data_IF_125498433710
#
_entry.id   IF_125498433710
#
_cell.length_a   1.000
_cell.length_b   1.000
_cell.length_c   1.000
_cell.angle_alpha   90.00
_cell.angle_beta   90.00
_cell.angle_gamma   90.00
#
_symmetry.space_group_name_H-M   'P 1'
#
loop_
_entity.id
_entity.type
_entity.pdbx_description
1 polymer ?
#
# COMPACT_ATOMS: atom_id res chain seq x y z
N UNK A 1 4.89 -20.26 -7.74
CA UNK A 1 5.06 -18.70 -7.36
C UNK A 1 4.25 -18.42 -6.47
N UNK A 2 4.69 -17.70 -5.89
CA UNK A 2 3.49 -16.84 -5.07
C UNK A 2 2.25 -16.24 -5.18
N UNK A 3 2.36 -15.37 -6.44
CA UNK A 3 1.44 -14.91 -7.17
C UNK A 3 0.66 -15.99 -7.57
N UNK A 4 0.60 -17.24 -8.19
CA UNK A 4 0.00 -18.07 -8.86
C UNK A 4 -1.38 -18.84 -7.91
N UNK A 5 -0.55 -19.14 -6.15
CA UNK A 5 -0.85 -19.64 -5.05
C UNK A 5 -1.83 -17.70 -4.97
N UNK A 6 -1.69 -17.35 -4.57
CA UNK A 6 -2.50 -16.22 -4.64
C UNK A 6 -3.88 -16.17 -5.67
N UNK A 7 -3.64 -16.06 -6.59
CA UNK A 7 -4.27 -16.26 -7.78
C UNK A 7 -5.45 -17.63 -7.80
N UNK A 8 -5.20 -18.73 -7.46
CA UNK A 8 -5.90 -19.55 -6.75
C UNK A 8 -6.86 -19.51 -5.64
N UNK A 9 -6.56 -18.79 -4.89
CA UNK A 9 -7.17 -18.37 -3.56
C UNK A 9 -6.42 -19.09 -2.14
N UNK A 10 -5.16 -20.21 -2.89
CA UNK A 10 -4.56 -20.98 -2.19
C UNK A 10 -3.20 -19.99 -1.02
N UNK A 11 -4.04 -19.07 -0.23
CA UNK A 11 -3.55 -18.18 1.06
C UNK A 11 -2.23 -18.04 1.23
N UNK A 12 -2.69 -19.57 2.33
CA UNK A 12 -1.61 -20.27 3.36
C UNK A 12 0.00 -20.91 2.55
N UNK A 13 0.03 -21.15 1.51
CA UNK A 13 0.51 -21.63 0.75
C UNK A 13 1.36 -20.00 -0.11
N UNK A 14 0.77 -19.13 -0.29
CA UNK A 14 1.22 -18.09 -1.42
C UNK A 14 1.79 -17.50 0.68
N UNK A 15 1.76 -17.44 1.67
CA UNK A 15 1.65 -16.92 2.40
C UNK A 15 3.09 -17.11 3.14
N UNK A 16 3.44 -18.54 2.73
CA UNK A 16 5.04 -19.50 3.66
C UNK A 16 6.34 -19.11 2.38
N UNK A 17 5.12 -19.11 1.15
CA UNK A 17 6.22 -18.98 -0.08
C UNK A 17 7.12 -17.18 0.16
N UNK A 18 6.02 -16.30 0.28
CA UNK A 18 6.12 -15.11 0.53
C UNK A 18 7.34 -14.67 1.60
N UNK A 19 7.07 -15.54 3.03
CA UNK A 19 8.07 -15.37 3.91
C UNK A 19 9.70 -15.81 3.99
N UNK A 20 9.52 -17.28 3.55
CA UNK A 20 11.02 -17.93 3.09
C UNK A 20 11.14 -16.84 2.00
N UNK A 21 11.01 -16.12 1.21
CA UNK A 21 11.55 -15.31 -0.14
C UNK A 21 12.00 -13.97 0.73
N UNK A 22 11.24 -13.62 1.40
CA UNK A 22 11.61 -12.18 2.36
C UNK A 22 13.04 -12.83 3.37
N UNK A 23 12.96 -13.69 4.01
CA UNK A 23 14.00 -13.81 4.44
C UNK A 23 15.41 -14.40 3.77
N UNK A 24 15.37 -15.19 2.52
CA UNK A 24 16.15 -15.15 1.57
C UNK A 24 16.54 -13.97 1.04
N UNK A 25 15.76 -12.95 0.75
CA UNK A 25 16.13 -11.76 0.32
C UNK A 25 16.83 -10.90 1.50
N UNK A 26 16.25 -10.67 2.08
CA UNK A 26 17.06 -9.83 3.77
C UNK A 26 18.64 -10.61 4.05
N UNK A 27 18.51 -12.07 4.00
CA UNK A 27 20.19 -12.53 4.14
C UNK A 27 21.24 -12.12 3.18
N UNK A 28 20.50 -11.92 1.70
CA UNK A 28 21.52 -11.53 0.71
C UNK A 28 21.63 -10.47 0.76
N UNK A 29 20.84 -9.24 0.91
CA UNK A 29 21.11 -7.98 0.88
C UNK A 29 22.02 -7.62 1.74
N UNK A 30 21.96 -8.45 4.01
CA UNK A 30 23.01 -7.94 4.75
C UNK A 30 24.37 -8.57 4.14
N UNK A 31 24.25 -9.61 3.37
CA UNK A 31 26.12 -9.99 2.92
C UNK A 31 25.59 -9.11 1.90
N UNK A 32 25.58 -8.86 0.90
CA UNK A 32 26.48 -7.76 -0.52
C UNK A 32 26.63 -5.91 0.75
N UNK A 33 26.23 -5.71 1.66
CA UNK A 33 25.88 -4.83 2.34
C UNK A 33 27.69 -4.71 2.99
N UNK A 34 28.01 -6.10 3.50
CA UNK A 34 29.02 -6.73 4.35
C UNK A 34 30.08 -6.94 3.59
N UNK A 35 29.83 -7.61 2.21
CA UNK A 35 30.66 -8.19 1.36
C UNK A 35 31.50 -7.57 -0.06
N UNK A 36 30.29 -6.34 -0.12
CA UNK A 36 30.27 -5.42 -1.70
C UNK A 36 29.99 -6.23 -2.97
N UNK A 37 29.39 -7.90 -2.52
CA UNK A 37 28.95 -8.10 -3.36
C UNK A 37 28.08 -9.61 -3.58
N UNK A 38 27.46 -9.89 -4.19
CA UNK A 38 26.44 -11.19 -4.15
C UNK A 38 27.10 -12.66 -3.72
N UNK A 39 26.33 -13.17 -2.67
CA UNK A 39 26.89 -14.74 -2.79
C UNK A 39 27.08 -15.71 -4.28
N UNK A 40 26.52 -15.45 -4.87
CA UNK A 40 26.45 -16.09 -6.29
C UNK A 40 27.58 -15.69 -7.39
N UNK A 41 28.00 -14.46 -6.99
CA UNK A 41 28.79 -13.68 -7.88
C UNK A 41 30.28 -14.35 -8.79
N UNK A 42 30.23 -15.94 -8.27
CA UNK A 42 31.41 -16.43 -8.57
C UNK A 42 30.92 -18.11 -9.25
N UNK A 43 29.65 -18.11 -9.27
CA UNK A 43 29.08 -19.53 -9.98
C UNK A 43 28.83 -19.31 -11.19
N UNK A 44 29.05 -20.14 -12.06
CA UNK A 44 29.01 -19.83 -14.13
C UNK A 44 27.45 -20.45 -14.03
N UNK A 45 26.42 -20.75 -13.25
CA UNK A 45 25.10 -20.76 -12.57
C UNK A 45 24.64 -20.25 -11.34
N UNK A 46 24.37 -19.42 -11.40
CA UNK A 46 23.71 -18.36 -10.44
C UNK A 46 22.27 -19.29 -9.54
N UNK A 47 22.28 -19.47 -8.22
CA UNK A 47 20.81 -19.52 -8.01
C UNK A 47 20.65 -18.35 -8.16
N UNK A 48 18.73 -18.79 -8.49
CA UNK A 48 17.69 -17.91 -9.05
C UNK A 48 17.35 -16.93 -7.82
N UNK A 49 18.17 -16.07 -7.35
CA UNK A 49 18.00 -15.38 -5.93
C UNK A 49 18.14 -14.27 -6.08
N UNK A 50 17.54 -14.03 -7.77
CA UNK A 50 17.53 -12.19 -7.73
C UNK A 50 16.11 -11.85 -8.95
N UNK A 51 15.26 -12.05 -8.66
CA UNK A 51 13.74 -11.82 -8.91
C UNK A 51 13.49 -10.17 -8.53
N UNK A 52 13.80 -9.98 -6.80
CA UNK A 52 13.03 -9.50 -5.85
C UNK A 52 13.69 -8.68 -4.60
N UNK A 53 13.74 -7.57 -4.57
CA UNK A 53 14.36 -7.20 -3.40
C UNK A 53 13.42 -7.02 -2.20
N UNK A 54 14.18 -7.06 -1.04
CA UNK A 54 13.10 -7.38 0.22
C UNK A 54 11.88 -6.73 0.48
N UNK A 55 11.79 -5.67 -0.07
CA UNK A 55 10.86 -4.66 -0.26
C UNK A 55 9.61 -5.19 -1.05
N UNK A 56 10.25 -5.83 -1.96
CA UNK A 56 8.80 -6.49 -2.91
C UNK A 56 7.87 -7.35 -2.29
N UNK A 57 8.93 -8.27 -1.68
CA UNK A 57 9.30 -9.87 -0.99
C UNK A 57 7.88 -9.12 -0.08
N UNK A 58 8.31 -7.95 0.74
CA UNK A 58 7.47 -7.94 2.02
C UNK A 58 6.02 -7.32 1.31
N UNK A 59 5.65 -6.31 0.41
CA UNK A 59 4.51 -5.96 -0.30
C UNK A 59 4.11 -7.47 -0.74
N UNK A 60 4.59 -8.36 -1.13
CA UNK A 60 3.80 -9.43 -1.65
C UNK A 60 3.11 -10.13 -0.76
N UNK A 61 4.49 -10.40 0.61
CA UNK A 61 3.91 -10.94 1.65
C UNK A 61 2.43 -10.57 2.74
N UNK A 62 2.80 -8.55 2.38
CA UNK A 62 1.50 -8.56 2.77
C UNK A 62 -0.17 -8.70 2.23
N UNK A 63 -0.05 -8.66 1.09
CA UNK A 63 -1.10 -9.20 0.44
C UNK A 63 -1.58 -10.25 0.26
N UNK A 64 -0.49 -11.60 0.87
CA UNK A 64 -1.19 -12.79 0.82
C UNK A 64 -1.70 -12.81 2.19
N UNK A 65 -1.79 -12.10 3.04
CA UNK A 65 -1.93 -12.20 4.51
C UNK A 65 -3.51 -11.10 4.58
N UNK A 66 -3.22 -10.28 3.60
CA UNK A 66 -4.44 -9.30 3.41
C UNK A 66 -5.23 -10.45 2.92
N UNK A 67 -5.25 -10.96 1.50
CA UNK A 67 -5.87 -12.14 0.54
C UNK A 67 -6.72 -13.18 1.81
N UNK A 68 -5.94 -13.54 2.66
CA UNK A 68 -6.26 -14.49 3.81
C UNK A 68 -7.63 -13.76 4.66
N UNK A 69 -7.13 -12.67 5.33
CA UNK A 69 -8.27 -12.02 5.80
C UNK A 69 -9.29 -11.49 5.04
N UNK A 70 -9.40 -11.53 4.27
CA UNK A 70 -10.49 -10.93 2.92
C UNK A 70 -10.77 -11.92 2.57
N UNK A 71 -10.34 -13.06 2.75
CA UNK A 71 -10.90 -14.84 2.10
C UNK A 71 -12.16 -14.97 3.54
N UNK A 72 -11.29 -14.66 4.66
CA UNK A 72 -11.96 -15.54 6.07
C UNK A 72 -13.29 -14.51 6.25
N UNK A 73 -13.09 -13.07 5.81
CA UNK A 73 -14.35 -12.50 5.54
C UNK A 73 -15.06 -12.40 5.08
N UNK A 74 -15.35 -13.01 3.69
CA UNK A 74 -16.08 -13.18 2.89
C UNK A 74 -17.23 -13.95 3.56
N UNK A 75 -18.77 -13.50 3.19
CA UNK A 75 -19.94 -14.03 3.68
C UNK A 75 -20.23 -15.45 3.05
N UNK A 76 -20.10 -16.61 4.08
CA UNK A 76 -20.67 -17.95 4.13
C UNK A 76 -21.71 -17.84 3.14
N UNK A 77 -22.86 -17.23 3.72
CA UNK A 77 -24.42 -16.85 3.00
C UNK A 77 -24.25 -15.41 1.97
N UNK A 78 -23.96 -15.95 0.70
CA UNK A 78 -22.88 -14.47 0.29
C UNK A 78 -25.19 -14.30 -0.33
N UNK A 79 -25.14 -12.15 -0.15
CA UNK A 79 -26.56 -12.15 -0.50
C UNK A 79 -26.00 -12.11 -2.52
N UNK A 80 -27.47 -13.00 -3.08
CA UNK A 80 -27.55 -12.99 -4.20
C UNK A 80 -27.11 -12.02 -5.17
N UNK A 81 -28.21 -10.45 -4.74
CA UNK A 81 -27.63 -8.95 -5.82
C UNK A 81 -26.23 -9.05 -5.55
N UNK A 82 -25.60 -9.00 -4.82
CA UNK A 82 -24.46 -8.27 -4.35
C UNK A 82 -23.34 -9.22 -5.18
N UNK A 83 -23.35 -10.50 -5.20
CA UNK A 83 -22.71 -11.53 -5.83
C UNK A 83 -22.96 -11.14 -7.13
N UNK A 84 -23.93 -10.81 -7.85
CA UNK A 84 -24.22 -10.66 -9.08
C UNK A 84 -23.67 -9.20 -9.64
N UNK A 85 -23.63 -8.61 -8.84
CA UNK A 85 -22.95 -7.02 -8.86
C UNK A 85 -21.34 -7.31 -9.05
N UNK A 86 -21.13 -8.16 -8.20
CA UNK A 86 -19.68 -8.59 -8.09
C UNK A 86 -18.91 -9.28 -9.37
N UNK A 87 -19.52 -9.74 -9.98
CA UNK A 87 -19.56 -11.20 -11.38
C UNK A 87 -19.36 -9.95 -12.23
N UNK A 88 -20.34 -8.88 -12.22
CA UNK A 88 -20.61 -8.00 -13.39
C UNK A 88 -19.25 -6.78 -13.22
N UNK A 89 -18.68 -6.97 -11.95
CA UNK A 89 -17.35 -5.97 -11.69
C UNK A 89 -16.51 -6.34 -12.60
N UNK A 90 -16.41 -7.76 -12.08
CA UNK A 90 -15.14 -8.84 -12.79
C UNK A 90 -15.22 -8.77 -14.21
N UNK A 91 -16.20 -8.89 -14.97
CA UNK A 91 -16.20 -8.15 -16.08
C UNK A 91 -15.10 -7.39 -16.70
N UNK A 92 -14.55 -6.32 -16.05
CA UNK A 92 -13.75 -5.36 -16.43
C UNK A 92 -12.64 -6.21 -16.84
N UNK A 93 -12.37 -7.52 -16.31
CA UNK A 93 -11.27 -8.00 -16.68
C UNK A 93 -10.69 -9.10 -18.39
N UNK A 94 -12.27 -9.21 -18.61
CA UNK A 94 -12.64 -9.87 -19.88
C UNK A 94 -11.54 -8.86 -21.38
N UNK A 95 -10.54 -9.56 -21.46
CA UNK A 95 -10.14 -8.55 -22.89
C UNK A 95 -10.52 -8.83 -24.03
N UNK A 96 -11.59 -9.62 -24.17
CA UNK A 96 -11.99 -9.98 -25.74
C UNK A 96 -13.42 -8.67 -25.55
N UNK A 97 -13.89 -8.60 -24.37
CA UNK A 97 -14.88 -7.30 -23.97
C UNK A 97 -14.15 -6.38 -24.25
N UNK A 98 -13.13 -6.17 -23.55
CA UNK A 98 -12.05 -5.17 -23.45
C UNK A 98 -10.64 -4.79 -24.07
N UNK A 99 -10.63 -4.91 -25.00
CA UNK A 99 -9.44 -4.88 -25.49
C UNK A 99 -8.14 -3.69 -25.38
N UNK A 100 -8.91 -2.60 -25.18
CA UNK A 100 -7.88 -1.35 -24.51
C UNK A 100 -6.89 -1.60 -23.46
N UNK A 101 -5.70 -0.94 -23.44
CA UNK A 101 -5.01 -0.85 -21.97
C UNK A 101 -4.93 0.83 -21.55
N UNK A 102 -4.06 0.57 -21.08
CA UNK A 102 -3.68 1.96 -19.88
C UNK A 102 -4.74 3.15 -19.47
N UNK A 103 -5.28 4.20 -20.07
CA UNK A 103 -5.64 5.36 -19.69
C UNK A 103 -7.00 5.06 -20.65
N UNK A 104 -6.80 4.55 -21.63
CA UNK A 104 -8.06 4.32 -22.64
C UNK A 104 -8.84 3.03 -22.07
N UNK A 105 -8.13 2.30 -21.69
CA UNK A 105 -8.81 0.89 -21.13
C UNK A 105 -9.28 0.87 -19.71
N UNK A 106 -9.34 1.73 -18.77
CA UNK A 106 -9.48 2.23 -17.54
C UNK A 106 -11.34 3.20 -18.04
N UNK A 107 -10.64 4.35 -18.69
CA UNK A 107 -11.65 5.01 -19.14
C UNK A 107 -13.41 4.22 -19.53
N UNK A 108 -13.23 3.09 -20.41
CA UNK A 108 -14.13 2.14 -21.23
C UNK A 108 -14.53 1.61 -20.21
N UNK A 109 -13.48 0.95 -19.80
CA UNK A 109 -14.38 -0.11 -18.34
C UNK A 109 -15.08 0.68 -17.34
N UNK A 110 -14.60 2.20 -16.89
CA UNK A 110 -15.58 3.00 -16.23
C UNK A 110 -16.66 3.58 -16.27
N UNK A 111 -16.90 3.76 -17.87
CA UNK A 111 -17.90 4.03 -18.41
C UNK A 111 -19.08 2.44 -19.06
N UNK A 112 -18.24 1.87 -19.34
CA UNK A 112 -19.13 0.29 -19.19
C UNK A 112 -19.83 -0.24 -17.65
N UNK A 113 -19.28 0.06 -16.80
CA UNK A 113 -19.65 -0.33 -15.54
C UNK A 113 -20.68 0.43 -14.56
N UNK A 114 -20.32 1.87 -15.14
CA UNK A 114 -20.89 2.90 -14.29
C UNK A 114 -21.98 2.85 -13.66
N UNK A 115 -23.20 1.91 -13.61
CA UNK A 115 -24.17 1.43 -13.08
C UNK A 115 -23.71 0.10 -12.37
N UNK A 116 -22.68 -0.27 -12.62
CA UNK A 116 -22.69 -1.23 -11.62
C UNK A 116 -21.56 -1.09 -10.06
N UNK A 117 -21.21 0.01 -10.52
CA UNK A 117 -20.41 1.00 -9.81
C UNK A 117 -21.19 2.26 -8.53
N UNK A 118 -22.31 2.87 -9.75
CA UNK A 118 -23.46 3.26 -8.77
C UNK A 118 -24.01 2.29 -8.02
N UNK A 119 -24.02 1.46 -7.90
CA UNK A 119 -25.37 0.71 -7.74
C UNK A 119 -24.32 0.03 -6.52
N UNK A 120 -23.10 -0.64 -6.25
CA UNK A 120 -22.31 -0.88 -5.72
C UNK A 120 -22.35 0.26 -4.66
N UNK A 121 -21.96 1.37 -4.78
CA UNK A 121 -21.95 2.72 -4.08
C UNK A 121 -23.19 3.07 -3.25
N UNK A 122 -24.50 2.65 -3.81
CA UNK A 122 -25.53 3.06 -2.95
C UNK A 122 -26.06 1.65 -2.16
N UNK A 123 -25.53 0.65 -2.05
CA UNK A 123 -25.76 -0.27 -1.17
C UNK A 123 -25.19 -0.27 0.11
N UNK A 124 -24.01 0.67 0.36
CA UNK A 124 -23.62 0.86 1.37
C UNK A 124 -21.83 -0.07 1.95
N UNK A 125 -21.62 0.13 3.19
CA UNK A 125 -19.93 -0.47 3.54
C UNK A 125 -20.65 -1.80 3.19
N UNK A 126 -22.10 -2.78 3.89
CA UNK A 126 -22.38 -4.24 3.89
C UNK A 126 -21.48 -4.87 2.99
N UNK A 127 -21.01 -4.01 1.33
CA UNK A 127 -20.29 -4.98 0.70
C UNK A 127 -19.09 -5.16 0.74
N UNK A 128 -18.50 -4.33 1.53
CA UNK A 128 -16.84 -4.19 1.61
C UNK A 128 -16.50 -5.43 1.62
N UNK A 129 -17.16 -6.30 1.97
CA UNK A 129 -16.18 -8.07 2.30
C UNK A 129 -16.09 -9.09 1.16
N UNK A 130 -16.93 -8.10 -0.01
CA UNK A 130 -17.52 -8.63 -1.13
C UNK A 130 -16.77 -8.37 -1.82
N UNK A 131 -15.88 -7.20 -1.97
CA UNK A 131 -15.40 -6.29 -3.45
C UNK A 131 -13.33 -6.52 -2.79
N UNK A 132 -13.26 -6.46 -1.45
CA UNK A 132 -11.99 -6.68 -1.17
C UNK A 132 -10.67 -7.74 -1.76
N UNK A 133 -11.75 -9.11 -2.01
CA UNK A 133 -10.79 -10.32 -2.06
C UNK A 133 -10.14 -9.69 -3.90
N UNK A 134 -10.72 -8.75 -4.79
CA UNK A 134 -10.67 -7.98 -5.86
C UNK A 134 -9.59 -7.13 -5.92
N UNK A 135 -9.03 -6.45 -4.74
CA UNK A 135 -8.43 -5.46 -5.03
C UNK A 135 -6.75 -6.18 -4.35
N UNK A 136 -6.72 -7.79 -4.28
CA UNK A 136 -5.32 -8.49 -3.86
C UNK A 136 -5.01 -8.99 -5.18
N UNK A 137 -5.68 -8.56 -6.39
CA UNK A 137 -5.42 -9.10 -7.68
C UNK A 137 -5.26 -7.77 -8.59
N UNK A 138 -3.51 -8.27 -9.43
CA UNK A 138 -3.74 -6.92 -10.19
C UNK A 138 -4.49 -6.88 -10.88
N UNK A 139 -5.78 -6.49 -11.37
CA UNK A 139 -6.74 -6.54 -12.20
C UNK A 139 -7.42 -5.88 -12.41
N UNK A 140 -8.29 -5.28 -12.93
CA UNK A 140 -8.82 -4.16 -13.80
C UNK A 140 -9.78 -3.87 -12.71
N UNK A 141 -11.20 -5.27 -12.34
CA UNK A 141 -12.10 -5.12 -11.23
C UNK A 141 -11.06 -4.29 -9.83
N UNK A 142 -9.70 -4.96 -9.68
CA UNK A 142 -9.59 -4.36 -8.59
C UNK A 142 -9.25 -3.41 -8.26
N UNK A 143 -8.46 -2.46 -9.44
CA UNK A 143 -8.24 -0.97 -9.70
C UNK A 143 -9.85 -0.48 -9.43
N UNK A 144 -11.01 -0.54 -9.07
CA UNK A 144 -12.54 0.05 -9.32
C UNK A 144 -12.55 0.14 -7.68
N UNK A 145 -11.95 -0.80 -7.31
CA UNK A 145 -12.27 -1.15 -5.47
C UNK A 145 -11.82 0.42 -4.38
N UNK A 146 -10.84 0.71 -4.71
CA UNK A 146 -10.87 2.44 -4.01
C UNK A 146 -11.74 3.36 -3.97
N UNK A 147 -12.08 3.36 -4.96
CA UNK A 147 -13.33 4.20 -5.80
C UNK A 147 -14.59 4.10 -4.86
N UNK A 148 -14.97 2.40 -4.95
CA UNK A 148 -15.78 2.32 -4.08
C UNK A 148 -15.97 2.26 -2.51
N UNK A 149 -14.43 1.51 -2.16
CA UNK A 149 -14.44 2.15 -0.90
C UNK A 149 -14.88 3.98 -0.48
N UNK A 150 -13.84 4.48 -1.11
CA UNK A 150 -13.90 5.95 -0.76
C UNK A 150 -15.47 6.73 -0.12
N UNK A 151 -16.50 6.27 -1.08
CA UNK A 151 -17.58 6.34 -1.14
C UNK A 151 -18.54 6.38 0.02
N UNK A 152 -17.66 5.24 1.24
CA UNK A 152 -18.89 4.73 2.73
C UNK A 152 -18.09 6.13 3.69
N UNK A 153 -17.36 6.10 3.69
CA UNK A 153 -16.67 7.23 4.82
C UNK A 153 -16.70 6.29 5.34
N UNK A 154 -16.60 5.36 6.08
CA UNK A 154 -16.46 4.49 7.05
C UNK A 154 -15.05 3.84 7.87
N UNK A 155 -15.07 3.99 8.91
CA UNK A 155 -13.74 3.28 9.34
C UNK A 155 -12.95 2.21 9.20
N UNK A 156 -14.31 0.58 8.67
CA UNK A 156 -13.68 -0.18 7.51
C UNK A 156 -13.13 0.07 6.10
N UNK A 157 -13.36 1.46 5.20
CA UNK A 157 -13.12 1.26 4.26
C UNK A 157 -12.25 2.23 4.45
N UNK A 158 -11.62 3.19 5.24
CA UNK A 158 -10.15 3.95 5.85
C UNK A 158 -9.19 2.56 6.08
N UNK A 159 -9.34 1.51 6.53
CA UNK A 159 -9.00 0.69 7.23
C UNK A 159 -8.51 -0.09 5.68
N UNK A 160 -9.18 -0.33 5.03
CA UNK A 160 -8.89 -1.25 3.83
C UNK A 160 -8.06 -0.03 2.86
N UNK A 161 -8.38 1.62 2.55
CA UNK A 161 -7.40 1.58 1.64
C UNK A 161 -6.39 1.97 2.21
N UNK A 162 -6.07 1.90 3.57
CA UNK A 162 -4.50 1.62 4.07
C UNK A 162 -3.56 0.68 3.89
N UNK A 163 -4.57 -0.83 3.78
CA UNK A 163 -3.98 -1.59 3.60
C UNK A 163 -3.34 -2.09 1.80
N UNK A 164 -4.40 -1.33 1.71
CA UNK A 164 -4.66 -1.60 -0.30
C UNK A 164 -2.84 -0.27 -0.83
N UNK A 165 -3.56 0.91 -0.29
CA UNK A 165 -1.79 1.21 -0.39
C UNK A 165 -0.94 1.10 -0.14
N UNK A 166 -0.46 -0.22 0.46
CA UNK A 166 0.98 -1.27 0.79
C UNK A 166 0.75 -2.00 -0.40
N UNK A 167 -0.28 -2.21 -1.36
CA UNK A 167 -0.12 -3.39 -2.23
C UNK A 167 1.29 -2.79 -3.14
N UNK A 168 1.63 -2.01 -3.30
CA UNK A 168 2.51 -1.31 -4.79
C UNK A 168 1.45 -1.87 -6.15
N UNK A 169 0.84 -1.75 -6.01
CA UNK A 169 0.39 -1.73 -7.46
C UNK A 169 -0.53 -0.42 -8.08
N UNK A 170 0.61 0.13 -8.60
CA UNK A 170 0.48 1.49 -8.83
C UNK A 170 -0.60 2.36 -9.20
N UNK A 171 -1.52 1.41 -10.08
CA UNK A 171 -3.10 2.90 -9.80
C UNK A 171 -3.72 2.47 -8.65
N UNK A 172 -3.89 1.49 -8.06
CA UNK A 172 -5.17 0.49 -6.85
C UNK A 172 -3.63 1.33 -5.63
N UNK A 173 -2.94 1.55 -5.39
CA UNK A 173 -2.16 1.75 -4.39
C UNK A 173 -2.14 3.40 -4.54
N UNK A 174 -1.65 3.84 -5.46
CA UNK A 174 -1.81 5.71 -5.70
C UNK A 174 -3.86 6.06 -5.15
N UNK A 175 -4.69 5.55 -6.09
CA UNK A 175 -5.55 5.69 -5.87
C UNK A 175 -6.40 5.87 -4.63
N UNK A 176 -5.58 4.76 -3.74
CA UNK A 176 -5.94 4.66 -2.24
C UNK A 176 -5.64 5.56 -1.56
N UNK A 177 -4.25 6.23 -1.53
CA UNK A 177 -3.63 7.15 -1.08
C UNK A 177 -4.49 8.68 -1.30
N UNK A 178 -4.85 9.05 -2.18
CA UNK A 178 -5.32 10.40 -2.98
C UNK A 178 -6.68 10.32 -2.24
N UNK A 179 -7.48 8.92 -2.25
CA UNK A 179 -8.44 8.90 -1.84
C UNK A 179 -8.45 9.27 0.18
N UNK A 180 -7.31 8.68 0.56
CA UNK A 180 -7.22 9.03 2.18
C UNK A 180 -6.76 10.66 2.24
N UNK A 181 -5.71 11.09 1.09
CA UNK A 181 -5.93 12.35 1.50
C UNK A 181 -7.20 13.42 1.57
N UNK A 182 -8.16 12.75 0.40
CA UNK A 182 -9.64 13.38 0.73
C UNK A 182 -10.24 13.12 1.35
N UNK A 183 -9.97 12.37 2.27
CA UNK A 183 -11.17 11.87 3.37
C UNK A 183 -10.22 13.08 4.91
N UNK A 184 -9.09 13.75 4.48
CA UNK A 184 -8.64 14.40 5.40
C UNK A 184 -8.26 14.35 6.61
N UNK A 185 -8.29 15.26 7.68
CA UNK A 185 -8.07 14.51 9.47
C UNK A 185 -8.63 13.46 9.61
N UNK A 186 -9.94 13.35 9.44
CA UNK A 186 -10.51 11.96 9.90
C UNK A 186 -9.95 10.49 9.51
N UNK A 187 -8.55 10.42 8.14
CA UNK A 187 -7.64 9.11 8.22
C UNK A 187 -7.13 9.30 8.62
N UNK A 188 -6.36 10.28 10.32
CA UNK A 188 -5.48 9.98 11.07
C UNK A 188 -5.54 8.78 11.66
N UNK A 189 -6.41 8.93 12.64
CA UNK A 189 -6.74 7.58 13.38
C UNK A 189 -6.53 6.32 12.95
N UNK A 190 -6.43 6.00 11.94
CA UNK A 190 -6.36 4.96 11.12
C UNK A 190 -4.84 4.40 10.75
N UNK A 191 -4.09 5.55 10.53
CA UNK A 191 -2.79 6.01 9.89
C UNK A 191 -2.44 5.57 11.27
N UNK A 192 -2.34 6.18 12.79
CA UNK A 192 -1.75 5.87 13.63
C UNK A 192 -2.29 4.19 14.58
N UNK A 193 -3.43 3.80 14.10
CA UNK A 193 -3.67 2.59 14.41
C UNK A 193 -2.50 1.33 13.37
N UNK A 194 -2.26 2.05 11.99
CA UNK A 194 -1.47 1.20 10.94
C UNK A 194 -0.35 1.52 11.66
N UNK A 195 0.75 2.16 12.26
CA UNK A 195 1.80 2.15 12.87
C UNK A 195 1.92 1.64 13.97
N UNK A 196 0.39 1.52 15.28
CA UNK A 196 0.71 0.89 16.69
C UNK A 196 0.46 -0.43 15.94
N UNK A 197 0.45 -1.36 15.07
CA UNK A 197 0.40 -2.80 14.39
C UNK A 197 1.22 -3.06 13.11
N UNK A 198 1.30 -4.35 13.18
CA UNK A 198 2.18 -4.96 12.01
C UNK A 198 3.30 -4.38 11.68
N UNK A 199 4.31 -3.64 12.98
CA UNK A 199 5.37 -3.12 12.45
C UNK A 199 6.37 -3.86 11.84
N UNK A 200 6.79 -4.97 11.73
CA UNK A 200 7.14 -5.87 10.10
C UNK A 200 7.12 -5.41 9.40
N UNK A 201 5.72 -4.43 8.85
CA UNK A 201 5.23 -3.83 7.22
C UNK A 201 5.49 -2.56 7.21
N UNK A 202 6.35 -1.72 8.40
CA UNK A 202 6.55 -0.80 8.13
C UNK A 202 7.29 0.25 7.25
N UNK A 203 7.76 -0.52 6.33
CA UNK A 203 8.88 -0.73 5.59
C UNK A 203 7.77 0.10 4.23
N UNK A 204 7.24 -0.81 4.36
CA UNK A 204 6.25 -0.33 3.30
C UNK A 204 4.87 0.42 3.13
N UNK A 205 4.76 1.12 4.33
CA UNK A 205 3.84 2.31 4.59
C UNK A 205 4.41 3.70 4.61
N UNK A 206 5.13 3.53 3.63
CA UNK A 206 6.02 5.31 2.84
C UNK A 206 4.74 6.12 2.70
N UNK A 207 4.04 5.31 1.73
CA UNK A 207 3.08 6.55 1.18
C UNK A 207 1.43 7.34 1.83
N UNK A 208 1.98 6.48 3.00
CA UNK A 208 0.64 6.67 4.12
C UNK A 208 1.07 7.91 5.03
N UNK A 209 2.96 7.99 5.44
CA UNK A 209 3.33 9.11 5.88
C UNK A 209 3.31 10.23 5.02
N UNK A 210 3.19 10.00 3.27
CA UNK A 210 3.10 11.47 2.32
C UNK A 210 1.67 11.88 3.00
N UNK A 211 0.11 10.92 3.16
CA UNK A 211 -0.81 11.45 3.26
C UNK A 211 -0.89 12.40 4.09
N UNK A 212 -0.34 12.20 5.19
CA UNK A 212 -0.27 13.16 6.60
C UNK A 212 0.62 14.33 6.28
N UNK A 213 1.89 14.42 5.29
CA UNK A 213 2.38 15.49 4.79
C UNK A 213 1.06 16.40 3.65
N UNK A 214 0.00 15.61 3.27
CA UNK A 214 -0.92 16.27 1.97
C UNK A 214 -1.74 16.91 2.64
N UNK A 215 -2.21 16.12 3.80
CA UNK A 215 -3.29 17.01 4.89
C UNK A 215 -2.87 17.98 5.29
N UNK A 216 -2.26 18.28 6.05
CA UNK A 216 -1.59 19.16 6.39
C UNK A 216 -2.45 20.16 7.35
N UNK A 217 -2.84 19.11 8.54
CA UNK A 217 -3.26 19.39 9.47
C UNK A 217 -2.68 19.72 10.72
N UNK A 218 -2.80 20.06 12.25
CA UNK A 218 -2.51 19.91 13.18
C UNK A 218 -1.79 18.83 14.10
N UNK A 219 -2.56 17.44 14.20
CA UNK A 219 -2.78 16.35 14.00
C UNK A 219 -2.24 15.77 13.43
N UNK A 220 -1.84 15.90 11.63
CA UNK A 220 -1.09 15.28 11.07
C UNK A 220 0.33 15.75 11.22
N UNK A 221 0.62 16.92 11.52
CA UNK A 221 1.83 17.50 12.17
C UNK A 221 2.34 16.42 13.16
N UNK A 222 1.82 16.66 14.49
CA UNK A 222 2.41 16.02 15.90
C UNK A 222 2.27 14.48 15.54
N UNK A 223 2.01 13.92 14.40
CA UNK A 223 2.02 12.83 14.36
C UNK A 223 3.33 12.43 13.10
N UNK A 224 3.56 13.52 12.22
CA UNK A 224 5.08 13.54 11.84
C UNK A 224 5.61 13.08 12.35
N UNK A 225 6.29 14.46 13.35
CA UNK A 225 6.69 14.54 14.84
C UNK A 225 7.09 12.91 15.50
N UNK A 226 6.13 12.41 15.73
CA UNK A 226 6.57 11.48 16.44
C UNK A 226 7.17 9.81 15.66
N UNK A 227 7.05 9.87 14.60
CA UNK A 227 7.07 9.69 13.06
C UNK A 227 8.95 9.55 13.10
N UNK A 228 9.38 10.67 13.36
CA UNK A 228 11.22 10.71 13.48
C UNK A 228 11.75 10.01 14.40
N UNK A 229 11.04 9.71 15.30
CA UNK A 229 11.89 8.52 15.91
C UNK A 229 11.32 7.49 15.63
N UNK A 230 11.11 7.11 14.79
CA UNK A 230 10.64 5.70 14.43
C UNK A 230 11.99 4.85 13.91
N UNK A 231 12.40 3.34 14.28
CA UNK A 231 13.38 2.84 14.27
C UNK A 231 13.63 2.85 12.72
N UNK A 232 12.60 2.40 11.46
CA UNK A 232 13.32 2.40 10.34
C UNK A 232 13.04 4.14 9.58
N UNK A 233 14.67 3.99 9.12
CA UNK A 233 15.29 5.03 8.70
C UNK A 233 14.44 5.74 6.89
N UNK A 234 13.77 4.67 6.60
CA UNK A 234 12.99 4.83 5.44
C UNK A 234 11.50 6.00 6.24
N UNK A 235 11.17 5.46 7.14
CA UNK A 235 10.20 6.20 7.92
C UNK A 235 10.35 7.57 7.95
N UNK A 236 11.78 7.80 8.65
CA UNK A 236 12.28 8.87 9.40
C UNK A 236 12.12 9.88 8.07
N UNK A 237 13.03 9.23 7.59
CA UNK A 237 13.48 10.02 5.58
C UNK A 237 11.94 10.27 4.95
N UNK A 238 11.05 10.12 5.14
CA UNK A 238 9.58 10.39 4.59
C UNK A 238 9.05 11.25 5.57
N UNK A 239 8.87 10.97 7.28
CA UNK A 239 8.28 11.92 7.86
C UNK A 239 9.06 13.28 7.54
N UNK A 240 10.19 13.31 7.50
CA UNK A 240 11.24 14.85 7.48
C UNK A 240 10.68 15.01 5.65
N UNK A 241 10.42 14.39 5.18
CA UNK A 241 10.12 15.15 3.91
C UNK A 241 8.68 15.94 4.03
N UNK A 242 7.87 14.60 4.34
CA UNK A 242 6.43 15.51 4.36
C UNK A 242 6.11 16.52 5.97
N UNK A 243 6.81 16.70 6.82
CA UNK A 243 7.06 17.98 7.88
C UNK A 243 7.36 19.43 6.70
N UNK A 244 8.41 19.12 5.78
CA UNK A 244 8.90 20.07 4.69
C UNK A 244 7.75 20.35 4.09
N UNK A 245 6.40 19.81 3.63
CA UNK A 245 5.08 20.41 3.26
C UNK A 245 4.40 21.20 4.15
N UNK A 246 4.71 21.40 5.37
CA UNK A 246 4.02 22.45 6.06
C UNK A 246 4.93 23.70 6.16
N UNK A 247 6.00 23.83 5.91
CA UNK A 247 7.19 25.11 5.77
C UNK A 247 7.13 25.57 7.45
N UNK A 248 6.97 25.11 8.59
CA UNK A 248 7.36 25.13 9.68
C UNK A 248 8.49 25.15 10.47
N UNK A 249 9.59 25.93 10.63
CA UNK A 249 10.77 25.94 10.97
C UNK A 249 10.99 25.31 12.41
N UNK A 250 9.61 25.02 13.34
CA UNK A 250 9.49 24.57 14.05
C UNK A 250 10.32 23.32 14.48
N UNK A 251 9.76 22.33 13.05
CA UNK A 251 10.28 21.07 13.39
C UNK A 251 11.82 20.63 13.38
N UNK A 252 12.43 22.13 12.72
CA UNK A 252 14.07 22.09 12.04
C UNK A 252 14.94 21.49 12.92
N UNK A 253 14.80 21.61 14.28
CA UNK A 253 16.09 20.99 15.37
C UNK A 253 15.24 19.56 15.26
N UNK A 254 14.36 19.10 15.51
CA UNK A 254 14.21 17.84 15.32
C UNK A 254 14.31 16.65 14.33
N UNK A 255 14.28 17.31 12.73
CA UNK A 255 14.55 16.65 11.84
C UNK A 255 15.72 16.80 11.80
N UNK A 256 16.88 17.56 12.09
CA UNK A 256 18.13 18.01 11.90
C UNK A 256 18.65 16.47 13.19
N UNK A 257 18.17 16.53 14.34
CA UNK A 257 18.76 15.50 15.23
C UNK A 257 18.33 14.00 14.31
N UNK A 258 17.17 13.59 14.08
CA UNK A 258 16.50 12.31 13.40
C UNK A 258 17.25 12.25 12.10
N UNK A 259 17.80 12.87 11.39
CA UNK A 259 18.78 12.86 10.25
C UNK A 259 19.96 12.34 10.64
N UNK A 260 20.67 13.10 11.52
CA UNK A 260 22.11 12.34 12.43
C UNK A 260 21.71 11.20 12.57
N UNK A 261 20.90 10.63 13.67
CA UNK A 261 20.61 9.52 13.92
C UNK A 261 20.27 8.75 12.89
N UNK A 262 20.17 8.40 11.99
CA UNK A 262 19.48 7.44 10.71
C UNK A 262 20.48 7.82 9.62
N UNK A 263 22.24 8.56 9.51
CA UNK A 263 22.97 8.23 9.34
C UNK A 263 23.13 9.23 7.74
N UNK A 264 21.95 9.97 7.63
CA UNK A 264 21.80 11.14 6.66
C UNK A 264 20.62 10.24 5.87
N UNK A 265 19.97 10.93 4.76
CA UNK A 265 18.63 10.80 3.90
C UNK A 265 18.53 12.16 3.22
N UNK A 266 18.41 11.67 1.68
CA UNK A 266 17.89 12.69 0.93
C UNK A 266 17.17 13.56 0.98
N UNK A 267 15.85 12.95 1.24
CA UNK A 267 14.73 13.43 1.14
C UNK A 267 14.78 14.85 2.75
N UNK A 268 14.94 13.89 3.92
CA UNK A 268 14.85 14.48 5.03
C UNK A 268 15.73 15.86 5.10
N UNK A 269 17.43 15.48 3.91
CA UNK A 269 18.07 16.74 3.80
C UNK A 269 17.73 17.83 3.14
N UNK A 270 16.83 17.40 1.83
CA UNK A 270 16.01 18.35 1.46
C UNK A 270 15.64 19.43 1.79
N UNK A 271 14.57 18.74 2.91
CA UNK A 271 13.27 19.68 3.41
C UNK A 271 13.81 20.26 4.61
N UNK A 272 14.94 19.72 5.25
CA UNK A 272 15.84 20.60 6.14
C UNK A 272 16.32 21.98 5.56
N UNK A 273 16.93 21.32 4.10
CA UNK A 273 17.86 22.97 3.77
C UNK A 273 16.89 23.68 3.45
N UNK A 274 15.52 23.39 2.44
CA UNK A 274 14.64 24.02 2.57
C UNK A 274 14.25 24.87 3.87
N UNK A 275 13.86 24.29 4.56
CA UNK A 275 13.55 25.29 5.80
C UNK A 275 14.26 25.68 6.48
N UNK A 276 15.50 26.13 6.49
CA UNK A 276 16.91 26.78 6.74
C UNK A 276 17.35 28.09 5.77
N UNK A 277 16.09 27.97 4.66
CA UNK A 277 16.26 28.97 3.90
C UNK A 277 14.82 29.81 3.54
N UNK A 278 13.87 29.42 4.78
CA UNK A 278 12.56 30.40 5.26
C UNK A 278 12.94 31.45 5.68
#
# INVERSE_FOLDING_TARGET
MATCHLYAGECEEAIEICRRRLEVARSEKDYFIEHGRYRDAEIDKPALSYYYPPLTWLQKYWIALKAKDYRDSYPIAGKPKINALIKKLQTADDKNQFPEKHSNGLELRKNALKDTLDQLKRIGPEIIPYILPLACKYSWAGIFVPEVLFSYKKDMASRALIDISMFGFAYASGASLHYLEKLGEAVIPYIEEAFARDKAFDPIKTGIVSVLGNIRVPASYELLLRLLEHESSHIVNWAGDALGNFNKIEALPAMVAANQRIGGEKMIDTAIQKLKDL
#
